data_IF_310326531751
#
_entry.id   IF_310326531751
#
_cell.length_a   1.000
_cell.length_b   1.000
_cell.length_c   1.000
_cell.angle_alpha   90.00
_cell.angle_beta   90.00
_cell.angle_gamma   90.00
#
_symmetry.space_group_name_H-M   'P 1'
#
loop_
_entity.id
_entity.type
_entity.pdbx_description
1 polymer ?
#
# COMPACT_ATOMS: atom_id res chain seq x y z
N UNK A 1 11.60 12.79 -28.84
CA UNK A 1 11.63 11.16 -28.54
C UNK A 1 11.44 10.68 -27.46
N UNK A 2 10.68 9.63 -26.98
CA UNK A 2 10.88 9.25 -25.59
C UNK A 2 11.96 8.48 -25.43
N UNK A 3 12.67 8.78 -24.10
CA UNK A 3 13.97 8.39 -23.83
C UNK A 3 13.74 7.17 -22.68
N UNK A 4 14.69 5.88 -23.00
CA UNK A 4 14.67 4.91 -22.39
C UNK A 4 15.72 4.35 -21.70
N UNK A 5 15.65 3.90 -20.58
CA UNK A 5 16.64 3.22 -19.76
C UNK A 5 16.64 1.54 -19.54
N UNK A 6 17.88 1.27 -19.27
CA UNK A 6 17.15 -0.25 -19.30
C UNK A 6 18.35 -0.81 -18.24
N UNK A 7 17.36 -1.92 -17.41
CA UNK A 7 17.86 -1.39 -15.80
C UNK A 7 17.99 -3.17 -15.79
N UNK A 8 19.38 -3.47 -15.67
CA UNK A 8 19.76 -5.18 -15.68
C UNK A 8 18.83 -6.31 -15.27
N UNK A 9 17.94 -5.59 -13.86
CA UNK A 9 17.21 -6.40 -13.21
C UNK A 9 15.71 -5.98 -13.24
N UNK A 10 15.28 -4.64 -13.86
CA UNK A 10 14.28 -4.06 -13.43
C UNK A 10 13.26 -3.98 -14.71
N UNK A 11 14.22 -4.39 -15.63
CA UNK A 11 13.44 -4.04 -17.08
C UNK A 11 13.61 -3.04 -17.46
N UNK A 12 12.91 -2.50 -18.48
CA UNK A 12 12.88 -0.97 -19.56
C UNK A 12 12.07 -0.11 -18.82
N UNK A 13 12.63 1.06 -18.26
CA UNK A 13 12.33 2.03 -17.97
C UNK A 13 12.08 2.90 -19.07
N UNK A 14 10.44 3.76 -19.19
CA UNK A 14 10.35 4.94 -20.15
C UNK A 14 10.12 6.40 -19.46
N UNK A 15 10.93 7.12 -20.32
CA UNK A 15 10.82 8.29 -19.88
C UNK A 15 9.33 9.84 -20.04
N UNK A 16 8.47 9.46 -19.08
CA UNK A 16 7.19 10.27 -19.21
C UNK A 16 7.13 11.77 -19.36
N UNK A 17 8.43 12.52 -18.81
CA UNK A 17 8.72 13.80 -18.98
C UNK A 17 8.89 13.88 -17.39
N UNK A 18 8.29 13.48 -16.10
CA UNK A 18 8.59 14.12 -14.83
C UNK A 18 9.25 12.96 -14.19
N UNK A 19 9.32 11.37 -14.93
CA UNK A 19 10.03 10.07 -14.05
C UNK A 19 10.41 8.95 -15.25
N UNK A 20 11.51 8.12 -14.95
CA UNK A 20 11.14 7.16 -15.22
C UNK A 20 10.41 6.20 -15.00
N UNK A 21 9.71 5.54 -15.43
CA UNK A 21 8.15 4.40 -15.35
C UNK A 21 8.74 3.20 -15.86
N UNK A 22 8.57 1.89 -15.10
CA UNK A 22 8.28 0.75 -15.65
C UNK A 22 7.55 0.08 -14.75
N UNK A 23 6.37 -0.79 -15.41
CA UNK A 23 5.76 -1.68 -14.58
C UNK A 23 6.64 -3.00 -14.06
N UNK A 24 6.58 -3.56 -12.76
CA UNK A 24 7.18 -4.58 -11.69
C UNK A 24 6.26 -5.33 -11.10
N UNK A 25 6.88 -6.35 -11.25
CA UNK A 25 5.92 -7.51 -10.10
C UNK A 25 6.36 -7.52 -9.05
N UNK A 26 5.20 -7.40 -8.51
CA UNK A 26 5.35 -6.82 -6.79
C UNK A 26 3.65 -7.90 -6.71
N UNK A 27 4.10 -9.28 -6.24
CA UNK A 27 3.07 -10.51 -5.93
C UNK A 27 2.16 -10.50 -4.90
N UNK A 28 2.91 -10.15 -3.90
CA UNK A 28 2.55 -10.38 -2.24
C UNK A 28 1.48 -8.75 -2.66
N UNK A 29 2.00 -7.90 -3.34
CA UNK A 29 0.93 -6.47 -2.89
C UNK A 29 -0.88 -6.99 -3.44
N UNK A 30 -0.73 -8.35 -4.11
CA UNK A 30 -2.20 -8.51 -4.50
C UNK A 30 -2.68 -9.19 -3.80
N UNK A 31 -2.51 -8.79 -2.34
CA UNK A 31 -3.52 -9.00 -1.04
C UNK A 31 -4.40 -7.68 -0.93
N UNK A 32 -3.79 -5.82 -1.41
CA UNK A 32 -4.65 -5.16 -1.40
C UNK A 32 -5.54 -4.91 -2.58
N UNK A 33 -6.65 -4.97 -2.20
CA UNK A 33 -7.63 -5.00 -2.78
C UNK A 33 -8.47 -3.81 -2.53
N UNK A 34 -8.71 -2.86 -2.69
CA UNK A 34 -9.79 -1.94 -2.69
C UNK A 34 -11.64 -2.19 -3.23
N UNK A 35 -11.77 -2.86 -2.07
CA UNK A 35 -13.02 -3.47 -2.07
C UNK A 35 -13.98 -2.53 -1.83
N UNK A 36 -14.62 -1.72 -2.90
CA UNK A 36 -15.77 -0.92 -2.52
C UNK A 36 -17.20 -1.67 -2.42
N UNK A 37 -16.92 -3.07 -2.40
CA UNK A 37 -18.45 -3.16 -2.53
C UNK A 37 -19.45 -3.64 -3.89
N UNK A 38 -18.27 -3.21 -5.06
CA UNK A 38 -18.86 -3.13 -6.23
C UNK A 38 -17.60 -4.56 -6.69
N UNK A 39 -18.43 -4.85 -7.61
CA UNK A 39 -18.13 -6.04 -8.22
C UNK A 39 -16.93 -5.84 -9.48
N UNK A 40 -16.83 -4.36 -9.85
CA UNK A 40 -16.06 -4.06 -10.78
C UNK A 40 -14.95 -3.02 -9.93
N UNK A 41 -14.58 -3.51 -8.65
CA UNK A 41 -13.75 -2.40 -7.92
C UNK A 41 -12.23 -3.32 -8.58
N UNK A 42 -11.37 -2.19 -8.84
CA UNK A 42 -10.19 -2.10 -8.98
C UNK A 42 -9.13 -2.93 -8.19
N UNK A 43 -8.97 -4.43 -8.08
CA UNK A 43 -8.09 -5.91 -7.45
C UNK A 43 -6.91 -5.54 -8.04
N UNK A 44 -5.69 -5.12 -7.19
CA UNK A 44 -4.43 -5.51 -7.38
C UNK A 44 -4.25 -6.36 -8.49
N UNK A 45 -3.39 -6.34 -9.01
CA UNK A 45 -2.88 -7.36 -10.07
C UNK A 45 -1.45 -8.43 -9.77
N UNK A 46 -1.36 -7.47 -8.43
CA UNK A 46 0.55 -7.72 -8.23
C UNK A 46 1.54 -7.13 -9.26
N UNK A 47 0.83 -6.88 -10.38
CA UNK A 47 1.94 -5.38 -11.28
C UNK A 47 1.51 -4.29 -10.74
N UNK A 48 2.72 -3.18 -10.20
CA UNK A 48 2.48 -2.06 -10.19
C UNK A 48 3.90 -1.18 -10.86
N UNK A 49 3.41 -0.03 -10.68
CA UNK A 49 4.09 0.89 -11.72
C UNK A 49 5.37 1.75 -10.43
N UNK A 50 6.64 1.16 -10.64
CA UNK A 50 7.48 2.04 -10.37
C UNK A 50 8.20 3.45 -11.16
N UNK A 51 8.32 4.01 -10.20
CA UNK A 51 8.49 5.35 -10.40
C UNK A 51 9.80 6.21 -10.16
N UNK A 52 11.09 6.28 -10.72
CA UNK A 52 11.93 7.08 -10.16
C UNK A 52 11.35 8.93 -10.73
N UNK A 53 11.40 9.59 -10.08
CA UNK A 53 11.18 11.40 -10.28
C UNK A 53 12.21 11.53 -10.30
N UNK A 54 12.21 12.66 -11.42
CA UNK A 54 13.48 13.60 -11.89
C UNK A 54 12.89 14.62 -12.55
N UNK A 55 13.80 15.58 -12.94
CA UNK A 55 13.42 16.58 -13.64
C UNK A 55 13.84 16.70 -15.30
N UNK A 56 15.20 15.43 -15.23
CA UNK A 56 15.33 15.34 -17.32
C UNK A 56 15.10 13.74 -17.48
N UNK A 57 15.59 13.79 -18.81
CA UNK A 57 15.75 12.34 -19.16
C UNK A 57 17.09 11.69 -19.19
N UNK A 58 18.02 12.74 -19.26
CA UNK A 58 19.54 12.04 -18.55
C UNK A 58 19.72 11.74 -17.16
N UNK A 59 19.25 12.82 -16.17
CA UNK A 59 19.25 12.10 -14.68
C UNK A 59 18.79 10.67 -14.95
N UNK A 60 19.72 9.66 -14.53
CA UNK A 60 19.20 7.91 -14.44
C UNK A 60 19.14 7.88 -12.95
N UNK A 61 18.42 7.19 -12.27
CA UNK A 61 18.04 6.81 -10.91
C UNK A 61 19.95 6.27 -10.27
N UNK A 62 19.83 7.30 -8.93
CA UNK A 62 21.22 6.39 -8.40
C UNK A 62 21.31 5.49 -8.07
N UNK A 63 22.18 4.25 -7.70
CA UNK A 63 22.84 3.51 -7.47
C UNK A 63 21.99 2.93 -6.07
N UNK A 64 21.92 3.73 -5.00
CA UNK A 64 21.17 3.88 -3.40
C UNK A 64 19.68 3.32 -3.78
N UNK A 65 19.04 4.43 -4.54
CA UNK A 65 17.92 4.69 -5.00
C UNK A 65 17.37 3.39 -5.46
N UNK A 66 18.12 2.90 -6.76
CA UNK A 66 18.01 1.19 -6.90
C UNK A 66 18.14 0.14 -5.75
N UNK A 67 19.17 0.57 -5.26
CA UNK A 67 19.25 -0.69 -4.29
C UNK A 67 18.13 -0.42 -3.25
N UNK A 68 17.71 0.22 -2.68
CA UNK A 68 16.30 0.66 -1.92
C UNK A 68 14.82 -0.34 -2.36
N UNK A 69 14.72 0.19 -3.75
CA UNK A 69 13.73 -0.89 -4.47
C UNK A 69 14.12 -2.41 -4.37
N UNK A 70 15.77 -2.82 -5.18
CA UNK A 70 16.02 -3.97 -4.80
C UNK A 70 15.73 -4.86 -3.10
N UNK A 71 15.54 -4.19 -2.17
CA UNK A 71 15.46 -4.71 -1.09
C UNK A 71 13.55 -4.49 -0.98
N UNK A 72 12.97 -3.07 -1.40
CA UNK A 72 11.81 -3.51 -1.50
C UNK A 72 11.13 -4.62 -1.98
N UNK A 73 11.50 -5.31 -3.15
CA UNK A 73 11.08 -6.37 -4.10
C UNK A 73 11.45 -7.47 -3.35
N UNK A 74 12.99 -7.71 -2.48
CA UNK A 74 13.13 -8.86 -1.85
C UNK A 74 12.57 -9.12 -0.31
N UNK A 75 11.81 -7.99 -0.47
CA UNK A 75 11.08 -7.74 1.43
C UNK A 75 9.80 -7.89 1.30
N UNK A 76 9.38 -7.77 0.05
CA UNK A 76 7.52 -7.61 -0.10
C UNK A 76 6.57 -7.98 0.71
N UNK A 77 6.83 -9.65 1.08
CA UNK A 77 5.81 -10.22 1.96
C UNK A 77 5.96 -9.77 2.83
N UNK A 78 6.99 -9.76 4.11
CA UNK A 78 7.47 -9.16 4.83
C UNK A 78 7.12 -7.68 5.02
N UNK A 79 7.17 -6.71 3.81
CA UNK A 79 6.70 -5.38 4.01
C UNK A 79 5.00 -5.67 4.07
N UNK A 80 4.37 -6.57 3.22
CA UNK A 80 2.68 -6.11 3.57
C UNK A 80 2.55 -6.68 4.76
N UNK A 81 3.11 -7.73 5.26
CA UNK A 81 2.45 -8.31 7.12
C UNK A 81 2.37 -7.35 7.88
N UNK A 82 4.38 -6.50 7.77
CA UNK A 82 4.59 -5.40 8.67
C UNK A 82 3.10 -4.33 8.82
N UNK A 83 3.21 -3.98 7.11
CA UNK A 83 1.98 -2.62 7.24
C UNK A 83 0.30 -2.64 7.35
N UNK A 84 0.16 -4.31 7.04
CA UNK A 84 -0.83 -4.73 7.69
C UNK A 84 -1.25 -4.66 9.46
N UNK A 85 -0.35 -5.29 10.27
CA UNK A 85 -0.15 -5.23 11.46
C UNK A 85 0.19 -3.74 11.99
N UNK A 86 0.49 -3.18 11.59
CA UNK A 86 0.64 -1.73 11.48
C UNK A 86 -0.70 -0.83 11.60
N UNK A 87 -1.34 -1.08 10.19
CA UNK A 87 -2.65 -0.50 10.43
C UNK A 87 -3.37 -1.45 11.39
N UNK A 88 -3.51 -2.36 11.79
CA UNK A 88 -4.44 -2.69 12.28
C UNK A 88 -4.35 -2.16 13.95
N UNK A 89 -2.95 -2.09 14.24
CA UNK A 89 -2.51 -1.73 15.73
C UNK A 89 -2.33 -0.16 15.66
N UNK A 90 -2.84 0.60 14.54
CA UNK A 90 -3.26 2.20 14.62
C UNK A 90 -4.78 1.80 14.56
N UNK A 91 -5.43 1.02 13.99
CA UNK A 91 -6.66 0.91 14.03
C UNK A 91 -7.54 0.36 15.60
N UNK A 92 -6.54 -0.34 16.52
CA UNK A 92 -6.78 -0.92 17.55
C UNK A 92 -6.33 -0.17 18.88
N UNK A 93 -6.04 1.19 17.89
CA UNK A 93 -4.99 2.59 19.31
C UNK A 93 -4.27 1.67 19.58
N UNK A 94 -3.48 0.82 19.36
CA UNK A 94 -1.82 -0.37 20.45
C UNK A 94 -0.74 0.38 19.89
N UNK A 95 -0.91 0.85 18.65
CA UNK A 95 0.02 1.89 17.82
C UNK A 95 0.93 2.89 18.49
N UNK A 96 2.44 3.19 18.00
CA UNK A 96 3.01 3.80 19.01
C UNK A 96 2.34 5.41 18.75
N UNK A 97 1.86 6.03 17.89
CA UNK A 97 0.99 7.60 17.52
C UNK A 97 -0.32 6.95 16.74
N UNK A 98 -1.31 6.37 17.18
CA UNK A 98 -2.47 6.22 16.89
C UNK A 98 -3.39 7.63 16.74
N UNK A 99 -2.98 7.97 17.92
CA UNK A 99 -4.42 9.36 18.41
C UNK A 99 -5.72 8.62 18.92
N UNK A 100 -6.13 7.65 18.65
CA UNK A 100 -7.09 6.85 18.62
C UNK A 100 -7.58 6.65 20.76
N UNK A 101 -8.62 6.98 20.70
CA UNK A 101 -9.08 7.27 22.20
C UNK A 101 -9.18 5.71 23.06
N UNK A 102 -9.76 4.60 21.80
CA UNK A 102 -10.38 3.48 22.31
C UNK A 102 -9.51 2.29 22.67
N UNK A 103 -8.15 2.83 22.06
CA UNK A 103 -6.93 1.73 22.96
C UNK A 103 -7.13 0.22 22.90
N UNK A 104 -8.06 -0.77 21.98
CA UNK A 104 -8.93 -1.61 22.27
C UNK A 104 -9.85 -2.38 23.08
N UNK A 105 -11.05 -1.41 22.95
CA UNK A 105 -11.85 -0.89 23.56
C UNK A 105 -13.00 -1.03 22.62
N UNK A 106 -12.32 -2.37 21.62
CA UNK A 106 -13.96 -2.61 20.56
C UNK A 106 -15.06 -2.53 20.83
N UNK A 107 -15.29 -3.01 21.92
CA UNK A 107 -16.89 -3.42 22.40
C UNK A 107 -17.62 -1.56 22.53
N UNK A 108 -16.63 -0.73 23.00
CA UNK A 108 -17.07 0.88 23.33
C UNK A 108 -17.48 1.27 21.58
N UNK A 109 -16.65 1.04 20.63
CA UNK A 109 -16.34 0.97 19.17
C UNK A 109 -17.26 0.03 18.94
N UNK A 110 -17.88 -0.83 18.71
CA UNK A 110 -19.35 -1.35 18.39
C UNK A 110 -20.64 -1.03 18.68
N UNK A 111 -20.61 -0.74 19.85
CA UNK A 111 -21.48 -0.06 20.62
C UNK A 111 -21.85 1.67 20.17
N UNK A 112 -20.96 2.46 19.88
CA UNK A 112 -21.07 3.35 18.65
C UNK A 112 -21.35 3.89 17.27
N UNK A 113 -20.87 2.45 16.76
CA UNK A 113 -21.29 2.09 15.24
C UNK A 113 -22.34 1.54 15.07
N UNK A 114 -22.98 1.11 15.81
CA UNK A 114 -23.98 -0.24 16.01
C UNK A 114 -23.70 -1.49 14.87
N UNK A 115 -22.53 -1.87 15.54
CA UNK A 115 -22.55 -2.82 14.52
C UNK A 115 -21.82 -4.22 15.18
N UNK A 116 -22.97 -5.31 14.83
CA UNK A 116 -22.69 -6.36 15.77
C UNK A 116 -21.54 -7.29 15.07
N UNK A 117 -20.26 -7.02 14.72
CA UNK A 117 -19.22 -8.01 14.28
C UNK A 117 -18.64 -7.97 15.37
N UNK A 118 -18.00 -8.85 16.27
CA UNK A 118 -16.82 -9.32 16.97
C UNK A 118 -15.48 -8.91 16.31
N UNK A 119 -14.52 -7.86 16.50
CA UNK A 119 -13.46 -7.55 16.23
C UNK A 119 -12.56 -7.92 17.18
N UNK A 120 -11.69 -9.24 16.18
CA UNK A 120 -11.22 -9.92 16.92
C UNK A 120 -9.43 -10.23 16.39
N UNK A 121 -9.62 -9.73 15.11
CA UNK A 121 -8.25 -9.58 14.04
C UNK A 121 -8.45 -8.92 13.25
N UNK A 122 -7.14 -8.87 12.44
CA UNK A 122 -6.96 -7.66 11.62
C UNK A 122 -7.65 -7.64 10.07
N UNK A 123 -8.26 -8.91 9.76
CA UNK A 123 -8.60 -8.75 8.85
C UNK A 123 -9.93 -8.70 8.93
N UNK A 124 -11.11 -7.96 9.84
CA UNK A 124 -11.79 -7.76 10.43
C UNK A 124 -11.87 -6.13 10.09
N UNK A 125 -10.74 -5.93 9.48
CA UNK A 125 -10.37 -3.72 9.14
C UNK A 125 -11.46 -3.48 8.39
N UNK A 126 -11.13 -4.40 7.24
CA UNK A 126 -11.65 -3.67 5.87
C UNK A 126 -13.31 -4.00 6.09
N UNK A 127 -14.08 -4.73 6.31
CA UNK A 127 -15.31 -4.40 6.44
C UNK A 127 -15.87 -3.16 7.30
N UNK A 128 -15.14 -3.06 8.14
CA UNK A 128 -15.77 -1.72 8.98
C UNK A 128 -15.43 -0.48 8.52
N UNK A 129 -13.82 -0.42 7.88
CA UNK A 129 -13.60 1.09 6.87
C UNK A 129 -14.80 1.48 5.97
N UNK A 130 -15.11 -0.18 5.51
CA UNK A 130 -16.27 -0.15 4.71
C UNK A 130 -17.23 0.39 4.75
N UNK A 131 -17.88 0.46 6.14
CA UNK A 131 -19.08 0.60 7.06
C UNK A 131 -19.48 1.88 7.29
N UNK A 132 -18.11 2.50 7.55
CA UNK A 132 -17.94 4.10 8.37
C UNK A 132 -17.90 4.79 7.05
N UNK A 133 -17.66 5.50 5.79
CA UNK A 133 -17.58 5.40 4.82
C UNK A 133 -16.49 7.21 5.21
N UNK A 134 -15.60 6.68 5.95
CA UNK A 134 -14.69 7.50 6.02
C UNK A 134 -13.83 8.43 4.81
N UNK A 135 -14.23 9.72 4.99
CA UNK A 135 -13.64 10.39 3.82
C UNK A 135 -12.65 11.18 4.74
N UNK A 136 -11.35 10.62 4.05
CA UNK A 136 -10.20 11.61 4.82
C UNK A 136 -10.13 12.99 3.53
N UNK A 137 -10.45 13.35 5.01
CA UNK A 137 -9.51 15.07 4.48
C UNK A 137 -8.30 15.78 4.35
#
# INVERSE_FOLDING_TARGET
MTSTWLHPTLGDFTYDGIAWIATINMPAFKVFSYDTGYDNAPRSTGQHELAFVTDCDDEIPSTSAVALVDKVLVNQYELVEKMYWALWRDFTGEGAKTGMWWHGNFDEVAAELDVDVPLSDAKDLLPLLQLSQMTVF
#
